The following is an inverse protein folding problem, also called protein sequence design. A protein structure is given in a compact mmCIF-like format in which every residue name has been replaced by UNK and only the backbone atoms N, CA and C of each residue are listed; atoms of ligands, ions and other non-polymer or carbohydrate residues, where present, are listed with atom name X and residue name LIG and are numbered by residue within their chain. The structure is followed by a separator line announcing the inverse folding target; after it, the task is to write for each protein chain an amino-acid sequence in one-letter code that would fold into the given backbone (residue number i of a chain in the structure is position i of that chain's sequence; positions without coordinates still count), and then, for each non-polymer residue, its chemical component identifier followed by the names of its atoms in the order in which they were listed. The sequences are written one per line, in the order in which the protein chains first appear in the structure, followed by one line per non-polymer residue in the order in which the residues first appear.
data_IF_946330009037
#
_entry.id   IF_946330009037
#
_cell.length_a   1.000
_cell.length_b   1.000
_cell.length_c   1.000
_cell.angle_alpha   90.00
_cell.angle_beta   90.00
_cell.angle_gamma   90.00
#
_symmetry.space_group_name_H-M   'P 1'
#
loop_
_entity.id
_entity.type
_entity.pdbx_description
1 polymer ?
#
# COMPACT_ATOMS: atom_id res chain seq x y z
N UNK A 1 84.76 9.50 12.71
CA UNK A 1 84.10 9.16 11.66
C UNK A 1 83.13 8.59 12.17
N UNK A 2 81.62 9.20 12.38
CA UNK A 2 80.53 8.91 13.37
C UNK A 2 79.32 8.07 12.63
N UNK A 3 79.35 6.86 12.62
CA UNK A 3 78.33 6.56 11.95
C UNK A 3 77.07 6.26 12.53
N UNK A 4 75.97 7.26 12.05
CA UNK A 4 74.32 7.33 12.69
C UNK A 4 73.76 6.15 11.63
N UNK A 5 73.04 5.35 12.65
CA UNK A 5 72.12 4.61 12.32
C UNK A 5 70.73 4.73 12.12
N UNK A 6 70.08 4.86 11.05
CA UNK A 6 68.69 5.30 11.06
C UNK A 6 67.79 3.84 11.35
N UNK A 7 67.06 4.27 12.39
CA UNK A 7 66.14 3.16 12.59
C UNK A 7 64.12 3.61 12.13
N UNK A 8 64.33 3.04 11.35
CA UNK A 8 62.81 3.54 10.22
C UNK A 8 61.95 2.46 10.86
N UNK A 9 60.73 2.88 12.00
CA UNK A 9 59.80 2.48 12.79
C UNK A 9 58.85 2.72 11.51
N UNK A 10 58.33 1.37 11.07
CA UNK A 10 57.28 1.05 10.29
C UNK A 10 56.28 1.05 10.75
N UNK A 11 54.88 1.89 11.13
CA UNK A 11 54.01 1.81 11.62
C UNK A 11 52.77 1.01 10.69
N UNK A 12 52.19 -0.36 10.84
CA UNK A 12 51.47 -1.06 10.62
C UNK A 12 50.32 -0.59 10.62
N UNK A 13 49.21 0.26 9.68
CA UNK A 13 47.78 0.50 10.13
C UNK A 13 46.72 -0.59 9.95
N UNK A 14 46.25 -1.20 10.55
CA UNK A 14 45.68 -2.08 10.60
C UNK A 14 44.32 -1.74 10.31
N UNK A 15 43.77 -1.26 8.76
CA UNK A 15 42.36 -0.80 8.87
C UNK A 15 41.67 -1.82 8.68
N UNK A 16 40.80 -1.89 10.03
CA UNK A 16 39.36 -2.78 10.73
C UNK A 16 38.55 -2.66 9.81
N UNK A 17 38.31 -3.18 8.58
CA UNK A 17 37.32 -3.68 7.99
C UNK A 17 35.89 -3.87 9.05
N UNK A 18 35.41 -2.38 9.82
CA UNK A 18 33.60 -2.34 9.82
C UNK A 18 32.86 -3.54 9.14
N UNK A 19 32.54 -4.78 9.46
CA UNK A 19 31.43 -5.30 8.55
C UNK A 19 30.04 -4.54 9.09
N UNK A 20 29.26 -4.06 8.62
CA UNK A 20 28.14 -3.73 8.09
C UNK A 20 27.61 -4.71 8.71
N UNK A 21 27.16 -5.06 9.78
CA UNK A 21 25.87 -5.82 10.05
C UNK A 21 24.18 -5.28 9.22
N UNK A 22 23.90 -6.38 8.60
CA UNK A 22 22.54 -6.19 7.98
C UNK A 22 21.55 -5.31 8.92
N UNK A 23 21.54 -4.56 9.54
CA UNK A 23 20.96 -3.62 10.51
C UNK A 23 19.34 -4.23 9.95
N UNK A 24 18.88 -5.04 10.71
CA UNK A 24 17.64 -5.36 10.80
C UNK A 24 16.43 -4.66 10.72
N UNK A 25 15.62 -4.75 9.82
CA UNK A 25 14.41 -3.61 9.74
C UNK A 25 13.78 -3.38 10.60
N UNK A 26 13.13 -2.42 11.39
CA UNK A 26 12.22 -2.21 12.47
C UNK A 26 11.08 -2.99 12.32
N UNK A 27 10.79 -3.64 13.41
CA UNK A 27 9.28 -4.01 13.41
C UNK A 27 8.23 -3.19 12.86
N UNK A 28 7.16 -3.35 12.98
CA UNK A 28 5.81 -2.06 12.82
C UNK A 28 4.75 -2.66 13.33
N UNK A 29 3.95 -2.07 13.88
CA UNK A 29 2.45 -2.46 13.95
C UNK A 29 1.82 -1.33 13.78
N UNK A 30 0.62 -1.29 13.15
CA UNK A 30 -0.76 -0.21 12.77
C UNK A 30 -2.03 -1.06 12.55
N UNK A 31 -3.18 -0.52 13.14
CA UNK A 31 -4.28 -0.65 13.03
C UNK A 31 -5.00 0.57 12.75
N UNK A 32 -6.06 0.62 12.25
CA UNK A 32 -7.37 1.59 11.96
C UNK A 32 -8.33 1.09 10.62
N UNK A 33 -8.48 2.10 10.32
CA UNK A 33 -8.85 1.90 9.02
C UNK A 33 -8.64 2.17 7.28
N UNK A 34 -8.74 1.11 6.80
CA UNK A 34 -8.99 1.60 5.41
C UNK A 34 -9.85 1.75 4.57
N UNK A 35 -9.82 3.02 4.08
CA UNK A 35 -10.68 3.65 2.97
C UNK A 35 -10.37 3.51 1.71
N UNK A 36 -11.25 3.61 0.50
CA UNK A 36 -11.40 2.31 -0.88
C UNK A 36 -11.77 2.78 -1.69
N UNK A 37 -11.45 3.54 -2.42
CA UNK A 37 -12.69 3.47 -3.88
C UNK A 37 -12.01 3.03 -5.01
N UNK A 38 -12.52 2.49 -6.62
CA UNK A 38 -12.03 2.15 -7.04
C UNK A 38 -13.10 3.13 -8.87
N UNK A 39 -12.75 2.26 -9.70
CA UNK A 39 -13.00 2.40 -11.38
C UNK A 39 -14.29 1.59 -11.30
N UNK A 40 -14.61 0.62 -11.00
CA UNK A 40 -15.62 -0.79 -10.98
C UNK A 40 -16.46 -0.56 -10.63
N UNK A 41 -17.32 -1.30 -10.91
CA UNK A 41 -19.11 -1.08 -10.07
C UNK A 41 -18.56 -2.22 -8.75
N UNK A 42 -19.56 -1.41 -8.11
CA UNK A 42 -19.95 -2.40 -6.91
C UNK A 42 -20.76 -3.60 -7.32
N UNK A 43 -20.44 -4.63 -6.44
CA UNK A 43 -19.19 -4.82 -5.44
C UNK A 43 -17.59 -5.32 -6.73
N UNK A 44 -16.60 -5.01 -6.32
CA UNK A 44 -15.55 -4.99 -7.33
C UNK A 44 -15.28 -6.38 -7.66
N UNK A 45 -15.57 -6.65 -9.08
CA UNK A 45 -15.16 -7.96 -9.85
C UNK A 45 -13.80 -8.43 -9.95
N UNK A 46 -12.58 -7.70 -9.33
CA UNK A 46 -11.28 -7.80 -9.32
C UNK A 46 -10.93 -8.91 -7.97
N UNK A 47 -11.96 -9.30 -7.12
CA UNK A 47 -12.15 -9.58 -5.46
C UNK A 47 -12.74 -11.41 -5.82
N UNK A 48 -13.19 -11.31 -7.15
CA UNK A 48 -13.63 -12.67 -7.29
C UNK A 48 -12.39 -13.05 -8.70
N UNK A 49 -11.51 -12.34 -9.38
CA UNK A 49 -10.77 -12.93 -10.26
C UNK A 49 -11.53 -12.91 -11.40
N UNK A 50 -12.17 -11.86 -11.61
CA UNK A 50 -12.73 -11.17 -12.79
C UNK A 50 -12.77 -10.06 -13.47
N UNK A 51 -12.76 -9.90 -14.74
CA UNK A 51 -12.00 -8.58 -15.16
C UNK A 51 -12.95 -7.34 -14.92
N UNK A 52 -12.38 -6.58 -14.42
CA UNK A 52 -12.62 -4.38 -14.82
C UNK A 52 -14.11 -4.90 -15.22
N UNK A 53 -14.61 -3.76 -14.84
CA UNK A 53 -16.21 -3.37 -15.62
C UNK A 53 -15.73 -2.22 -15.97
N UNK A 54 -14.58 -1.70 -16.05
CA UNK A 54 -13.64 -0.71 -16.87
C UNK A 54 -12.52 -0.88 -17.66
N UNK A 55 -12.07 -0.57 -19.19
CA UNK A 55 -10.76 -1.32 -19.36
C UNK A 55 -9.83 -1.30 -18.29
N UNK A 56 -9.20 -0.63 -17.40
CA UNK A 56 -8.20 -0.72 -16.29
C UNK A 56 -9.22 -0.46 -14.76
N UNK A 57 -8.74 -0.99 -14.42
CA UNK A 57 -9.07 -1.11 -12.51
C UNK A 57 -8.13 0.33 -12.29
N UNK A 58 -8.76 1.40 -11.73
CA UNK A 58 -8.00 2.49 -11.10
C UNK A 58 -8.44 2.59 -9.55
N UNK A 59 -7.52 2.58 -8.73
CA UNK A 59 -8.01 2.73 -7.58
C UNK A 59 -7.33 3.92 -6.52
N UNK A 60 -7.94 4.14 -5.34
CA UNK A 60 -7.05 5.47 -4.54
C UNK A 60 -7.63 4.52 -3.39
N UNK A 61 -6.87 3.80 -2.19
CA UNK A 61 -6.60 3.57 -1.02
C UNK A 61 -6.09 4.67 -0.18
N UNK A 62 -6.84 4.78 1.12
CA UNK A 62 -6.14 5.18 2.29
C UNK A 62 -6.53 4.68 3.90
N UNK A 63 -5.30 4.23 3.77
CA UNK A 63 -5.03 3.55 5.91
C UNK A 63 -4.94 4.82 6.55
N UNK A 64 -6.04 5.20 7.26
CA UNK A 64 -5.75 5.87 8.37
C UNK A 64 -5.66 5.31 9.90
N UNK A 65 -4.42 5.39 10.03
CA UNK A 65 -3.74 4.79 11.57
C UNK A 65 -4.47 5.23 12.71
N UNK A 66 -4.97 4.69 13.85
CA UNK A 66 -5.56 5.23 14.75
C UNK A 66 -4.57 4.77 15.99
N UNK A 67 -3.37 3.61 15.96
CA UNK A 67 -2.12 3.39 16.66
C UNK A 67 -1.43 2.99 15.94
N UNK A 68 -0.47 2.98 15.76
CA UNK A 68 0.60 2.34 14.87
C UNK A 68 2.39 2.75 15.35
N UNK A 69 3.05 2.19 15.70
CA UNK A 69 4.40 1.97 15.72
C UNK A 69 5.36 2.12 14.83
N UNK A 70 6.61 2.17 13.88
CA UNK A 70 7.91 1.63 13.40
C UNK A 70 9.23 1.76 13.95
N UNK A 71 9.22 0.51 14.69
CA UNK A 71 10.66 0.53 15.86
C UNK A 71 9.63 1.57 17.10
N UNK A 72 10.67 2.65 17.45
CA UNK A 72 10.49 3.46 18.19
C UNK A 72 9.64 4.71 18.10
N UNK A 73 9.54 4.83 16.42
CA UNK A 73 8.76 6.03 16.06
C UNK A 73 7.22 5.99 16.15
N UNK A 74 6.30 6.20 16.83
CA UNK A 74 4.70 6.96 16.93
C UNK A 74 4.33 7.27 15.49
N UNK A 75 3.27 6.62 15.27
CA UNK A 75 2.70 6.53 13.58
C UNK A 75 0.43 6.80 13.99
N UNK A 76 0.57 7.43 15.48
CA UNK A 76 -0.44 7.37 15.84
C UNK A 76 -1.35 8.74 15.20
N UNK A 77 -2.52 8.56 15.03
CA UNK A 77 -2.65 9.91 13.73
C UNK A 77 -2.58 10.36 12.40
N UNK A 78 -1.80 9.46 11.75
CA UNK A 78 -1.60 9.56 10.75
C UNK A 78 -2.16 8.85 9.52
N UNK A 79 -1.82 9.17 8.11
CA UNK A 79 -2.32 8.17 7.24
C UNK A 79 -1.20 8.01 6.07
N UNK A 80 -1.50 7.09 5.03
CA UNK A 80 -1.01 6.46 4.01
C UNK A 80 -1.86 6.65 3.14
N UNK A 81 -2.07 7.38 1.66
CA UNK A 81 -2.60 7.66 -0.03
C UNK A 81 -1.79 6.56 -0.63
N UNK A 82 -2.87 5.54 -1.02
CA UNK A 82 -2.00 5.00 -2.61
C UNK A 82 -3.03 4.90 -3.43
N UNK A 83 -2.76 5.56 -4.26
CA UNK A 83 -3.20 5.55 -5.92
C UNK A 83 -2.26 4.91 -7.11
N UNK A 84 -3.48 3.78 -7.52
CA UNK A 84 -2.88 3.14 -8.71
C UNK A 84 -3.79 2.48 -10.10
N UNK A 85 -3.16 2.66 -10.97
CA UNK A 85 -4.27 1.65 -12.04
C UNK A 85 -3.36 0.25 -12.74
N UNK A 86 -4.32 -0.72 -12.81
CA UNK A 86 -3.87 -1.84 -13.63
C UNK A 86 -4.16 -1.64 -15.00
N UNK A 87 -3.04 -2.29 -16.28
CA UNK A 87 -3.43 -2.78 -17.04
C UNK A 87 -4.78 -2.98 -17.59
N UNK A 88 -5.05 -2.64 -19.21
CA UNK A 88 -6.19 -2.58 -19.48
C UNK A 88 -6.52 -4.67 -19.71
N UNK A 89 -7.73 -4.66 -19.08
CA UNK A 89 -8.05 -6.08 -18.97
C UNK A 89 -7.65 -7.03 -18.20
N UNK A 90 -6.74 -6.69 -17.27
CA UNK A 90 -6.38 -7.25 -15.78
C UNK A 90 -6.96 -6.95 -14.66
N UNK A 91 -6.98 -7.86 -14.14
CA UNK A 91 -7.11 -7.36 -12.57
C UNK A 91 -6.25 -7.16 -11.68
N UNK A 92 -6.47 -5.94 -10.42
CA UNK A 92 -5.34 -5.78 -10.00
C UNK A 92 -4.73 -7.01 -9.30
N UNK A 93 -4.93 -7.89 -9.04
CA UNK A 93 -4.23 -9.39 -8.57
C UNK A 93 -3.22 -10.12 -9.75
N UNK A 94 -4.11 -9.57 -10.78
CA UNK A 94 -3.51 -10.72 -11.86
C UNK A 94 -2.14 -9.88 -12.31
N UNK A 95 -2.21 -8.02 -12.48
CA UNK A 95 -0.54 -7.98 -12.78
C UNK A 95 -0.34 -7.07 -11.07
N UNK A 96 -0.62 -7.53 -10.57
CA UNK A 96 0.43 -7.25 -9.31
C UNK A 96 1.72 -7.35 -9.20
N UNK A 97 2.16 -5.87 -9.09
CA UNK A 97 3.64 -5.55 -8.53
C UNK A 97 3.87 -5.14 -10.79
N UNK A 98 2.86 -5.13 -11.31
CA UNK A 98 3.27 -4.69 -12.77
C UNK A 98 2.03 -3.34 -13.81
N UNK A 99 1.48 -2.81 -12.35
CA UNK A 99 0.95 -1.63 -12.97
C UNK A 99 1.05 -0.54 -13.81
N UNK A 100 0.19 -0.02 -14.06
CA UNK A 100 0.56 1.59 -14.79
C UNK A 100 1.46 2.00 -14.12
N UNK A 101 0.88 2.65 -13.01
CA UNK A 101 1.34 3.62 -11.74
C UNK A 101 1.31 2.97 -10.61
N UNK A 102 1.99 3.43 -9.13
CA UNK A 102 1.45 3.22 -8.03
C UNK A 102 2.19 4.52 -7.52
N UNK A 103 1.48 5.52 -6.94
CA UNK A 103 1.86 6.45 -6.81
C UNK A 103 1.27 6.82 -4.62
N UNK A 104 2.41 6.79 -3.98
CA UNK A 104 1.99 6.92 -2.57
C UNK A 104 2.01 8.49 -1.97
N UNK A 105 1.27 8.25 -1.16
CA UNK A 105 0.93 10.27 -0.30
C UNK A 105 1.11 9.78 1.09
N UNK A 106 2.08 10.65 1.55
CA UNK A 106 2.40 10.22 2.74
C UNK A 106 1.50 11.46 3.67
N UNK A 107 1.20 11.65 4.88
CA UNK A 107 0.39 12.65 5.40
C UNK A 107 1.04 13.48 5.61
N UNK A 108 0.94 15.06 5.21
CA UNK A 108 1.73 15.98 5.48
C UNK A 108 1.95 16.38 7.23
N UNK A 109 1.65 16.08 7.98
CA UNK A 109 1.42 16.10 9.81
C UNK A 109 2.39 15.47 9.73
N UNK A 110 3.45 14.55 8.92
CA UNK A 110 4.05 13.54 9.84
C UNK A 110 5.73 14.53 9.55
N UNK A 111 6.40 14.11 10.60
CA UNK A 111 7.43 14.61 10.66
C UNK A 111 8.34 14.14 9.86
N UNK A 112 9.84 14.20 9.92
CA UNK A 112 11.05 13.62 8.97
C UNK A 112 10.94 12.03 9.20
N UNK A 113 11.35 11.62 10.48
CA UNK A 113 11.20 10.10 10.92
C UNK A 113 9.80 9.34 10.69
N UNK A 114 8.54 9.93 11.22
CA UNK A 114 7.54 9.46 10.37
C UNK A 114 6.98 9.42 9.30
N UNK A 115 7.57 10.37 7.93
CA UNK A 115 7.67 10.26 6.67
C UNK A 115 8.54 9.13 6.28
N UNK A 116 9.75 8.74 6.74
CA UNK A 116 10.37 7.83 6.23
C UNK A 116 9.61 6.21 6.66
N UNK A 117 9.54 6.23 7.96
CA UNK A 117 8.12 5.06 8.36
C UNK A 117 6.83 4.78 7.79
N UNK A 118 6.14 5.92 7.13
CA UNK A 118 4.82 5.60 6.58
C UNK A 118 5.31 5.41 5.19
N UNK A 119 6.69 5.53 4.54
CA UNK A 119 6.82 5.27 3.39
C UNK A 119 7.34 4.18 3.05
N UNK A 120 8.02 3.51 4.34
CA UNK A 120 8.83 1.95 4.27
C UNK A 120 7.34 0.84 4.71
N UNK A 121 6.27 1.32 5.53
CA UNK A 121 5.31 0.54 5.47
C UNK A 121 3.92 0.51 4.56
N UNK A 122 4.33 1.68 3.51
CA UNK A 122 3.43 1.96 2.54
C UNK A 122 4.02 1.01 1.19
N UNK A 123 5.61 0.84 1.35
CA UNK A 123 5.86 0.44 0.05
C UNK A 123 5.89 -1.32 0.32
N UNK A 124 5.42 -2.11 1.79
CA UNK A 124 5.41 -3.07 2.07
C UNK A 124 3.83 -3.54 1.75
N UNK A 125 2.91 -2.67 2.46
CA UNK A 125 1.72 -3.28 2.55
C UNK A 125 0.64 -3.10 0.93
N UNK A 126 1.47 -1.76 0.27
CA UNK A 126 0.51 -1.35 -0.70
C UNK A 126 1.98 -2.00 -2.08
N UNK A 127 1.11 -2.36 -2.96
CA UNK A 127 2.18 -2.63 -4.24
C UNK A 127 2.53 -1.66 -4.46
N UNK A 128 4.02 -1.21 -4.78
CA UNK A 128 4.64 0.05 -5.11
C UNK A 128 5.61 -0.79 -6.12
N UNK A 129 6.46 -1.23 -5.64
CA UNK A 129 7.61 -1.95 -6.63
C UNK A 129 6.85 -2.95 -7.66
N UNK A 130 7.95 -2.22 -8.90
CA UNK A 130 7.33 -3.23 -10.04
C UNK A 130 6.37 -2.89 -11.31
N UNK A 131 5.54 -1.55 -10.17
CA UNK A 131 5.05 -0.94 -11.25
C UNK A 131 5.52 0.06 -12.37
N UNK A 132 5.10 0.35 -13.60
CA UNK A 132 5.74 0.87 -14.35
C UNK A 132 6.26 2.62 -14.31
N UNK A 133 5.51 3.45 -13.51
CA UNK A 133 5.73 4.72 -12.75
C UNK A 133 5.19 4.35 -10.98
N UNK A 134 6.48 5.00 -10.56
CA UNK A 134 5.83 4.70 -9.30
C UNK A 134 6.67 6.54 -8.72
N UNK A 135 6.03 7.18 -7.74
CA UNK A 135 6.51 8.22 -6.77
C UNK A 135 5.71 8.45 -5.59
N UNK A 136 6.31 8.82 -4.69
CA UNK A 136 6.02 9.29 -3.11
C UNK A 136 5.72 10.56 -3.07
N UNK A 137 4.51 11.19 -2.75
CA UNK A 137 4.70 12.73 -2.05
C UNK A 137 4.01 13.28 -0.93
N UNK A 138 4.19 14.29 -0.39
CA UNK A 138 3.47 14.44 1.23
C UNK A 138 2.73 15.73 0.36
N UNK A 139 1.66 15.04 1.19
CA UNK A 139 0.08 16.01 0.92
C UNK A 139 -0.77 15.97 2.53
N UNK A 140 -1.89 17.04 2.39
CA UNK A 140 -2.98 16.76 3.48
C UNK A 140 -3.49 15.78 2.90
N UNK A 141 -4.01 14.59 4.24
CA UNK A 141 -4.59 13.41 3.82
C UNK A 141 -6.03 13.77 5.06
N UNK A 142 -7.42 14.12 4.32
CA UNK A 142 -8.16 14.03 5.15
C UNK A 142 -9.30 13.64 5.14
N UNK A 143 -10.28 13.68 6.19
CA UNK A 143 -11.73 12.17 5.83
C UNK A 143 -12.59 12.96 7.36
N UNK A 144 -13.56 13.39 6.45
CA UNK A 144 -14.81 13.36 7.46
C UNK A 144 -16.14 12.86 7.12
N UNK A 145 -16.99 12.40 8.01
CA UNK A 145 -18.24 11.80 7.54
C UNK A 145 -19.43 12.58 7.73
N UNK A 146 -19.87 13.03 7.30
CA UNK A 146 -21.53 13.55 6.66
C UNK A 146 -22.46 13.23 6.49
N UNK A 147 -23.66 12.81 7.26
CA UNK A 147 -25.20 12.53 7.12
C UNK A 147 -24.85 10.63 6.44
N UNK A 148 -23.40 9.89 7.14
CA UNK A 148 -23.03 8.70 7.05
C UNK A 148 -22.59 8.26 5.49
N UNK A 149 -22.28 9.94 4.83
CA UNK A 149 -21.21 9.60 3.46
C UNK A 149 -20.21 9.75 4.35
N UNK A 150 -18.69 8.99 3.76
CA UNK A 150 -17.98 9.08 4.03
C UNK A 150 -17.11 9.88 3.01
N UNK A 151 -15.98 11.01 3.32
CA UNK A 151 -15.61 12.00 2.71
C UNK A 151 -13.77 12.50 2.25
N UNK A 152 -13.20 11.59 1.51
CA UNK A 152 -11.51 11.47 1.61
C UNK A 152 -11.08 12.20 1.11
N UNK A 153 -9.89 12.86 1.43
CA UNK A 153 -9.36 13.48 0.33
C UNK A 153 -8.00 13.63 0.30
N UNK A 154 -6.93 13.57 -0.82
CA UNK A 154 -5.59 13.52 -0.81
C UNK A 154 -4.83 14.57 -1.41
N UNK A 155 -5.29 15.86 -0.64
CA UNK A 155 -4.87 17.11 -1.00
C UNK A 155 -5.56 17.69 -2.42
N UNK A 156 -4.47 18.15 -2.91
CA UNK A 156 -5.74 18.70 -4.57
C UNK A 156 -4.90 17.59 -5.22
N UNK A 157 -4.70 16.30 -5.39
CA UNK A 157 -4.58 14.63 -6.40
C UNK A 157 -5.54 14.23 -6.27
N UNK A 158 -6.25 13.70 -5.57
CA UNK A 158 -7.29 13.10 -5.49
C UNK A 158 -8.20 12.94 -3.99
N UNK A 159 -9.82 12.50 -4.48
CA UNK A 159 -10.78 12.46 -3.29
C UNK A 159 -11.83 11.43 -4.08
N UNK A 160 -12.42 11.09 -2.85
CA UNK A 160 -13.68 10.26 -2.92
C UNK A 160 -14.47 10.40 -2.25
N UNK A 161 -15.67 10.28 -2.28
CA UNK A 161 -17.39 10.40 -1.49
C UNK A 161 -17.84 9.10 -1.39
N UNK A 162 -17.92 7.91 -0.73
CA UNK A 162 -18.56 7.04 -0.46
C UNK A 162 -19.54 6.80 0.58
N UNK A 163 -20.47 6.01 0.26
CA UNK A 163 -21.67 5.73 1.62
C UNK A 163 -21.83 3.79 1.43
N UNK A 164 -21.89 3.54 2.34
CA UNK A 164 -21.95 1.75 2.67
C UNK A 164 -23.31 1.63 2.35
N UNK A 165 -23.83 0.68 2.02
CA UNK A 165 -24.82 0.24 1.20
C UNK A 165 -25.55 -0.67 2.59
N UNK A 166 -26.59 -0.51 2.55
CA UNK A 166 -27.94 -0.64 3.41
C UNK A 166 -27.63 -2.59 2.85
N UNK A 167 -27.98 -3.49 3.26
CA UNK A 167 -28.55 -4.78 3.00
C UNK A 167 -30.16 -4.94 2.89
N UNK A 168 -30.48 -6.16 2.20
CA UNK A 168 -31.94 -6.30 1.63
C UNK A 168 -32.20 -6.85 3.19
N UNK A 169 -31.65 -7.05 3.98
CA UNK A 169 -32.42 -7.78 5.46
C UNK A 169 -31.86 -6.90 6.43
N UNK A 170 -31.19 -5.57 6.16
CA UNK A 170 -31.22 -4.99 7.00
C UNK A 170 -29.12 -4.85 6.86
N UNK A 171 -28.89 -3.59 7.70
CA UNK A 171 -26.69 -3.69 8.01
C UNK A 171 -26.60 -3.80 6.82
N UNK A 172 -25.11 -3.68 7.10
CA UNK A 172 -24.34 -3.52 5.66
C UNK A 172 -23.52 -4.66 5.54
N UNK A 173 -23.86 -5.01 3.39
CA UNK A 173 -23.17 -6.32 3.13
C UNK A 173 -21.46 -6.26 3.34
N UNK A 174 -21.02 -7.29 3.75
CA UNK A 174 -19.87 -7.92 3.85
C UNK A 174 -18.92 -9.09 3.55
N UNK A 175 -17.68 -8.78 3.05
CA UNK A 175 -17.35 -9.62 2.39
C UNK A 175 -16.10 -10.17 3.22
N UNK A 176 -16.27 -11.51 3.24
CA UNK A 176 -15.33 -12.20 4.13
C UNK A 176 -14.28 -13.30 3.14
N UNK A 177 -12.70 -12.56 3.02
CA UNK A 177 -11.84 -13.58 2.36
C UNK A 177 -12.30 -13.88 0.87
N UNK A 178 -12.44 -12.95 0.19
CA UNK A 178 -12.24 -13.06 -1.32
C UNK A 178 -11.32 -13.63 -1.81
N UNK A 179 -11.42 -14.26 -2.95
CA UNK A 179 -10.44 -14.70 -3.65
C UNK A 179 -8.32 -13.85 -3.99
N UNK A 180 -9.18 -12.77 -3.68
CA UNK A 180 -7.98 -11.48 -4.09
C UNK A 180 -7.69 -11.03 -2.83
N UNK A 181 -8.59 -11.70 -1.74
CA UNK A 181 -7.81 -11.12 -0.17
C UNK A 181 -6.44 -11.04 -0.09
N UNK A 182 -5.92 -10.34 0.47
CA UNK A 182 -4.17 -9.96 1.62
C UNK A 182 -4.72 -9.32 2.35
N UNK A 183 -4.42 -9.33 3.60
CA UNK A 183 -3.63 -8.73 5.06
C UNK A 183 -4.67 -7.60 4.92
N UNK A 184 -4.47 -6.60 4.31
CA UNK A 184 -5.57 -5.29 4.64
C UNK A 184 -6.83 -5.72 4.27
N UNK A 185 -7.35 -6.57 2.87
CA UNK A 185 -8.81 -6.85 2.50
C UNK A 185 -9.34 -8.06 3.63
N UNK A 186 -8.91 -8.30 4.27
CA UNK A 186 -9.30 -9.73 4.55
C UNK A 186 -10.98 -9.95 5.28
N UNK A 187 -11.16 -8.40 5.20
CA UNK A 187 -12.68 -8.30 5.88
C UNK A 187 -13.37 -6.74 5.27
N UNK A 188 -14.03 -6.50 4.25
CA UNK A 188 -14.71 -5.11 4.50
C UNK A 188 -15.97 -5.28 4.10
N UNK A 189 -16.28 -4.08 4.74
CA UNK A 189 -18.09 -3.43 4.41
C UNK A 189 -18.34 -2.99 3.06
N UNK A 190 -19.03 -3.47 2.49
CA UNK A 190 -19.58 -2.86 0.90
C UNK A 190 -19.92 -1.76 0.87
N UNK A 191 -19.45 -0.40 -0.11
CA UNK A 191 -20.69 0.49 0.04
C UNK A 191 -20.53 1.43 -1.83
N UNK A 192 -21.11 2.14 -2.06
CA UNK A 192 -20.95 2.69 -3.34
C UNK A 192 -20.35 4.21 -3.40
N UNK A 193 -19.53 4.22 -3.79
CA UNK A 193 -18.51 5.85 -4.27
C UNK A 193 -20.04 6.69 -5.16
N UNK A 194 -20.28 7.72 -4.64
CA UNK A 194 -20.97 8.81 -5.33
C UNK A 194 -19.67 9.42 -6.17
N UNK A 195 -18.66 9.68 -5.97
CA UNK A 195 -17.58 10.72 -6.81
C UNK A 195 -16.17 10.02 -6.53
N UNK A 196 -15.42 10.13 -7.37
CA UNK A 196 -13.93 9.46 -7.51
C UNK A 196 -13.43 10.28 -7.94
N UNK A 197 -12.44 11.58 -8.07
CA UNK A 197 -11.58 12.25 -8.71
C UNK A 197 -10.01 11.60 -8.29
N UNK A 198 -9.45 11.89 -9.34
CA UNK A 198 -7.82 12.22 -9.30
C UNK A 198 -7.11 12.85 -10.58
N UNK A 199 -6.37 13.50 -10.07
CA UNK A 199 -5.41 14.70 -11.29
C UNK A 199 -3.73 14.44 -10.50
N UNK A 200 -3.15 13.29 -11.33
CA UNK A 200 -1.50 12.83 -11.14
C UNK A 200 -1.33 11.94 -11.94
N UNK A 201 -0.13 11.59 -11.95
CA UNK A 201 0.72 10.40 -12.40
C UNK A 201 0.23 10.45 -14.40
N UNK A 202 -0.31 11.40 -14.58
CA UNK A 202 -0.95 11.80 -16.25
C UNK A 202 -2.25 11.37 -16.30
N UNK A 203 -3.42 11.13 -15.32
CA UNK A 203 -4.47 10.78 -14.77
C UNK A 203 -5.31 11.78 -14.71
N UNK A 204 -6.75 11.95 -15.30
CA UNK A 204 -7.73 13.01 -14.85
C UNK A 204 -8.92 12.45 -15.10
N UNK A 205 -9.31 11.35 -13.40
CA UNK A 205 -10.37 10.47 -13.30
C UNK A 205 -11.28 11.47 -13.01
N UNK A 206 -12.85 11.19 -13.17
CA UNK A 206 -13.58 11.87 -12.80
C UNK A 206 -15.05 10.59 -12.64
N UNK A 207 -15.14 9.26 -11.76
CA UNK A 207 -16.24 8.12 -11.83
C UNK A 207 -17.00 8.70 -11.16
N UNK A 208 -18.38 8.20 -11.25
CA UNK A 208 -19.60 8.11 -10.21
C UNK A 208 -20.21 7.06 -10.74
N UNK A 209 -21.05 6.58 -9.17
CA UNK A 209 -21.40 5.36 -8.88
C UNK A 209 -20.23 4.05 -8.85
N UNK A 210 -19.24 4.08 -8.30
CA UNK A 210 -18.56 3.27 -8.26
C UNK A 210 -18.13 2.39 -7.04
N UNK A 211 -17.30 1.25 -7.12
CA UNK A 211 -17.44 0.46 -5.60
C UNK A 211 -16.50 1.47 -4.68
N UNK A 212 -17.02 1.27 -3.51
CA UNK A 212 -16.28 2.14 -2.31
C UNK A 212 -16.50 0.94 -1.30
N UNK A 213 -15.21 0.88 -0.38
CA UNK A 213 -15.01 -0.22 0.47
C UNK A 213 -14.24 0.77 1.72
N UNK A 214 -14.80 -0.15 2.83
CA UNK A 214 -14.19 0.55 4.05
C UNK A 214 -13.95 -0.95 4.96
N UNK A 215 -12.70 -0.61 5.41
CA UNK A 215 -12.40 -1.97 6.16
C UNK A 215 -11.50 -1.91 7.48
N UNK A 216 -11.78 -2.14 8.81
CA UNK A 216 -10.96 -2.54 9.99
C UNK A 216 -9.59 -3.20 9.83
N UNK A 217 -8.39 -2.87 10.07
CA UNK A 217 -7.25 -3.35 9.74
C UNK A 217 -6.39 -3.57 10.92
N UNK A 218 -5.78 -4.61 11.34
CA UNK A 218 -4.51 -4.64 11.96
C UNK A 218 -3.81 -5.68 11.96
N UNK A 219 -2.04 -4.19 11.53
CA UNK A 219 -0.98 -5.40 10.94
C UNK A 219 0.27 -5.35 11.32
N UNK A 220 0.90 -6.50 10.97
CA UNK A 220 2.12 -6.64 11.44
C UNK A 220 3.48 -6.56 10.36
N UNK A 221 4.62 -6.70 10.72
CA UNK A 221 5.50 -7.09 9.92
C UNK A 221 5.41 -8.00 9.55
N UNK A 222 5.70 -8.95 10.63
CA UNK A 222 5.55 -10.13 10.39
C UNK A 222 4.43 -11.11 9.56
N UNK A 223 3.24 -10.76 9.38
CA UNK A 223 2.20 -10.99 8.56
C UNK A 223 2.47 -10.61 7.19
N UNK A 224 2.98 -9.28 6.85
CA UNK A 224 3.09 -8.64 5.28
C UNK A 224 4.43 -9.81 5.04
N UNK A 225 5.35 -10.19 6.12
CA UNK A 225 6.52 -10.65 5.37
C UNK A 225 6.05 -12.34 5.10
N UNK A 226 5.41 -12.65 5.78
CA UNK A 226 4.93 -14.28 5.26
C UNK A 226 3.46 -13.86 4.55
N UNK A 227 3.06 -13.28 4.21
CA UNK A 227 2.09 -13.26 3.02
C UNK A 227 3.11 -12.65 1.87
N UNK A 228 3.83 -11.84 1.78
CA UNK A 228 4.96 -11.42 0.66
C UNK A 228 5.55 -13.34 0.03
N UNK A 229 6.22 -13.83 1.28
CA UNK A 229 6.41 -15.24 1.09
C UNK A 229 5.90 -16.10 0.10
N UNK A 230 4.37 -16.22 0.62
CA UNK A 230 3.51 -16.67 -0.05
C UNK A 230 3.25 -16.75 -1.49
N UNK A 231 3.09 -15.23 -1.93
CA UNK A 231 2.70 -15.09 -2.86
C UNK A 231 4.25 -15.31 -3.92
N UNK A 232 4.99 -15.12 -3.41
CA UNK A 232 6.85 -15.88 -4.37
C UNK A 232 6.75 -16.92 -4.31
N UNK A 233 5.89 -17.80 -3.95
CA UNK A 233 5.80 -19.38 -3.91
C UNK A 233 4.65 -19.75 -5.11
N UNK A 234 3.75 -19.08 -4.79
CA UNK A 234 2.53 -19.11 -5.74
C UNK A 234 3.45 -18.96 -7.13
N UNK A 235 3.66 -17.83 -7.81
CA UNK A 235 4.64 -17.53 -8.81
C UNK A 235 5.64 -18.58 -9.21
N UNK A 236 6.36 -18.97 -8.33
CA UNK A 236 7.11 -20.33 -8.56
C UNK A 236 6.77 -21.83 -9.39
N UNK A 237 5.45 -22.01 -8.39
CA UNK A 237 4.64 -22.77 -8.92
C UNK A 237 3.85 -23.08 -10.19
N UNK A 238 3.39 -21.81 -10.67
CA UNK A 238 2.40 -21.61 -11.84
C UNK A 238 3.63 -21.50 -12.88
N UNK A 239 4.87 -21.47 -13.12
CA UNK A 239 5.97 -21.47 -13.86
C UNK A 239 6.44 -22.88 -14.51
N UNK A 240 5.79 -23.91 -13.49
CA UNK A 240 6.78 -25.13 -13.50
C UNK A 240 5.59 -25.78 -14.26
N UNK A 241 5.83 -26.12 -16.17
CA UNK A 241 4.24 -26.83 -16.38
C UNK A 241 3.81 -28.40 -16.28
N UNK A 242 2.60 -28.48 -16.04
CA UNK A 242 2.13 -30.23 -15.54
C UNK A 242 2.95 -31.07 -15.93
N UNK A 243 4.32 -31.93 -15.28
CA UNK A 243 4.51 -33.27 -16.22
C UNK A 243 3.28 -34.09 -16.35
N UNK A 244 3.40 -34.18 -17.53
CA UNK A 244 2.18 -35.54 -18.08
C UNK A 244 3.02 -36.26 -18.29
N UNK A 245 2.74 -37.23 -16.68
CA UNK A 245 2.48 -38.99 -16.98
C UNK A 245 2.02 -39.44 -18.44
#
# INVERSE_FOLDING_TARGET
MKSFSILTVSLLLVAGVAGAADAKKPSWKISGQLEESCSCNAACPCWFDSKPTMPGCGGNQVLFIKHGRYGDVSLDGLAIGNVVESPENQTMMQSYGKWNFSYLYIDEKANAAQREALEQIGKTVLPFSGSKKTKVRVAPITRETVGGEHRVAIGKYGSFRGKLLEGGLGGTPKLLNPPGADPLHAEYQQGRAASVTYRDAGQNWNFKGTNYMLADFSLTSAQYEKYNAGLAQKKTATKTPPKHD
#
